data_IF_509254155355
#
_entry.id   IF_509254155355
#
_cell.length_a   1.000
_cell.length_b   1.000
_cell.length_c   1.000
_cell.angle_alpha   90.00
_cell.angle_beta   90.00
_cell.angle_gamma   90.00
#
_symmetry.space_group_name_H-M   'P 1'
#
loop_
_entity.id
_entity.type
_entity.pdbx_description
1 polymer ?
#
# COMPACT_ATOMS: atom_id res chain seq x y z
N UNK A 1 -6.84 -5.80 10.83
CA UNK A 1 -7.30 -4.89 11.53
C UNK A 1 -8.17 -4.31 12.23
N UNK A 2 -8.11 -4.13 13.50
CA UNK A 2 -9.73 -4.21 14.26
C UNK A 2 -8.94 -2.84 15.10
N UNK A 3 -10.64 -2.10 15.56
CA UNK A 3 -10.30 -1.00 16.55
C UNK A 3 -10.18 -1.45 18.62
N UNK A 4 -10.44 -3.41 18.32
CA UNK A 4 -10.42 -3.80 19.18
C UNK A 4 -9.12 -5.04 19.42
N UNK A 5 -8.12 -5.25 18.33
CA UNK A 5 -7.26 -5.87 18.45
C UNK A 5 -6.75 -6.14 16.57
N UNK A 6 -5.26 -5.96 16.44
CA UNK A 6 -5.21 -6.48 15.33
C UNK A 6 -4.06 -7.80 15.23
N UNK A 7 -4.32 -8.42 14.40
CA UNK A 7 -3.05 -9.66 13.85
C UNK A 7 -2.19 -9.19 12.87
N UNK A 8 -0.93 -9.36 12.97
CA UNK A 8 -0.02 -9.39 12.08
C UNK A 8 0.85 -10.84 12.04
N UNK A 9 1.05 -11.13 10.83
CA UNK A 9 1.33 -12.09 10.62
C UNK A 9 2.40 -12.08 9.20
N UNK A 10 3.56 -12.63 8.73
CA UNK A 10 4.59 -12.76 8.23
C UNK A 10 5.07 -14.02 7.89
N UNK A 11 5.65 -14.08 6.43
CA UNK A 11 5.91 -15.61 6.08
C UNK A 11 7.07 -15.47 5.90
N UNK A 12 8.56 -16.34 7.15
CA UNK A 12 9.67 -16.49 6.75
C UNK A 12 10.28 -17.64 7.52
N UNK A 13 10.32 -18.95 6.62
CA UNK A 13 10.17 -20.21 6.94
C UNK A 13 11.59 -20.54 7.25
N UNK A 14 13.09 -19.17 7.21
CA UNK A 14 14.02 -19.74 7.45
C UNK A 14 14.29 -19.15 8.65
N UNK A 15 13.30 -18.37 8.95
CA UNK A 15 13.91 -16.72 10.25
C UNK A 15 14.37 -18.52 11.16
N UNK A 16 15.15 -17.87 12.44
CA UNK A 16 15.41 -18.84 13.62
C UNK A 16 14.28 -17.90 14.77
N UNK A 17 14.39 -16.28 14.57
CA UNK A 17 12.64 -15.99 15.18
C UNK A 17 12.61 -14.55 14.48
N UNK A 18 11.38 -14.03 14.93
CA UNK A 18 10.73 -13.03 14.32
C UNK A 18 10.39 -12.12 15.48
N UNK A 19 10.37 -10.78 15.70
CA UNK A 19 9.55 -9.60 15.94
C UNK A 19 9.19 -9.18 15.69
N UNK A 20 7.57 -8.51 15.60
CA UNK A 20 7.36 -7.37 15.47
C UNK A 20 7.49 -6.43 16.63
N UNK A 21 8.35 -5.12 15.57
CA UNK A 21 8.64 -3.56 15.95
C UNK A 21 7.22 -2.86 16.09
N UNK A 22 6.52 -2.62 16.86
CA UNK A 22 5.56 -1.73 16.66
C UNK A 22 6.04 0.04 17.69
N UNK A 23 5.92 0.84 16.88
CA UNK A 23 6.03 2.16 17.24
C UNK A 23 7.54 2.10 17.95
N UNK A 24 8.26 1.04 17.70
CA UNK A 24 9.73 1.30 18.25
C UNK A 24 10.18 -0.22 19.40
N UNK A 25 8.70 -0.72 20.04
CA UNK A 25 8.65 -1.28 20.91
C UNK A 25 8.28 -2.97 20.07
N UNK A 26 9.59 -4.06 20.67
CA UNK A 26 10.04 -4.96 20.20
C UNK A 26 8.46 -5.96 21.03
N UNK A 27 7.93 -7.08 20.43
CA UNK A 27 7.31 -8.17 20.67
C UNK A 27 7.68 -9.46 20.00
N UNK A 28 7.95 -10.43 20.56
CA UNK A 28 8.12 -11.98 19.97
C UNK A 28 6.77 -12.34 19.69
N UNK A 29 7.06 -12.51 18.10
CA UNK A 29 5.73 -13.75 17.67
C UNK A 29 6.32 -15.20 18.07
N UNK A 30 5.27 -15.29 17.53
CA UNK A 30 4.80 -17.11 17.67
C UNK A 30 4.81 -17.59 15.80
N UNK A 31 5.51 -18.56 16.24
CA UNK A 31 5.46 -19.36 14.89
C UNK A 31 4.45 -20.42 14.50
N UNK A 32 3.52 -20.36 13.63
CA UNK A 32 2.37 -20.89 13.43
C UNK A 32 2.06 -21.39 12.19
N UNK A 33 1.08 -22.02 12.05
CA UNK A 33 0.68 -23.56 10.54
C UNK A 33 1.71 -24.32 10.87
N UNK A 34 2.12 -24.93 9.77
CA UNK A 34 3.24 -25.81 9.27
C UNK A 34 4.47 -25.16 9.26
N UNK A 35 4.65 -24.11 10.54
CA UNK A 35 6.25 -23.51 11.05
C UNK A 35 6.74 -22.27 9.53
N UNK A 36 5.80 -21.97 9.01
CA UNK A 36 6.35 -20.96 7.75
C UNK A 36 6.16 -19.61 7.88
N UNK A 37 4.72 -19.35 8.53
CA UNK A 37 4.68 -18.09 9.34
C UNK A 37 5.02 -17.71 10.55
N UNK A 38 4.99 -16.59 11.19
CA UNK A 38 5.27 -15.95 12.38
C UNK A 38 4.06 -15.15 12.39
N UNK A 39 3.67 -15.12 13.29
CA UNK A 39 2.28 -14.38 14.01
C UNK A 39 1.76 -13.70 15.23
N UNK A 40 1.02 -12.68 15.33
CA UNK A 40 1.52 -11.81 16.94
C UNK A 40 -0.27 -11.07 16.95
N UNK A 41 -1.28 -11.51 17.68
CA UNK A 41 -2.24 -10.47 18.09
C UNK A 41 -1.83 -9.54 18.80
N UNK A 42 -1.90 -8.43 19.32
CA UNK A 42 -1.90 -7.08 20.08
C UNK A 42 -3.33 -6.71 20.16
N UNK A 43 -3.07 -6.02 21.42
CA UNK A 43 -4.80 -5.04 21.36
C UNK A 43 -4.17 -3.85 21.56
N UNK A 44 -5.01 -2.48 21.39
CA UNK A 44 -4.60 -1.19 21.15
C UNK A 44 -3.77 -0.43 20.24
N UNK A 45 -3.91 -1.37 19.05
CA UNK A 45 -2.71 -0.96 17.94
C UNK A 45 -4.05 0.16 16.90
N UNK A 46 -3.18 1.24 16.60
CA UNK A 46 -4.23 2.59 15.89
C UNK A 46 -3.80 2.35 14.81
N UNK A 47 -4.49 2.83 13.68
CA UNK A 47 -4.46 2.94 12.81
C UNK A 47 -3.82 4.35 12.64
N UNK A 48 -2.19 4.19 11.92
CA UNK A 48 -1.72 5.27 11.40
C UNK A 48 -0.12 4.50 12.19
N UNK A 49 -0.17 4.00 13.28
CA UNK A 49 0.77 3.02 13.61
C UNK A 49 2.06 2.48 13.11
N UNK A 50 3.25 2.47 13.38
CA UNK A 50 4.71 2.82 12.46
C UNK A 50 4.75 0.79 13.04
N UNK A 51 5.04 0.20 12.12
CA UNK A 51 5.81 -1.06 12.05
C UNK A 51 6.70 -1.96 11.28
N UNK A 52 7.79 -2.34 11.66
CA UNK A 52 8.30 -3.53 11.13
C UNK A 52 8.75 -5.60 11.74
N UNK A 53 9.30 -5.82 10.68
CA UNK A 53 9.67 -7.33 11.44
C UNK A 53 11.24 -7.50 11.46
N UNK A 54 11.39 -7.50 12.35
CA UNK A 54 12.74 -8.27 12.93
C UNK A 54 13.35 -9.30 12.97
N UNK A 55 13.25 -10.04 11.53
CA UNK A 55 13.89 -11.06 11.38
C UNK A 55 15.19 -11.87 11.85
N UNK A 56 15.22 -12.41 12.81
CA UNK A 56 16.85 -13.25 13.50
C UNK A 56 16.81 -14.52 12.02
N UNK A 57 18.01 -14.90 11.75
CA UNK A 57 18.55 -15.49 10.96
C UNK A 57 19.28 -16.65 12.03
N UNK A 58 19.74 -17.70 11.50
CA UNK A 58 19.99 -19.05 12.01
C UNK A 58 21.79 -18.56 12.52
N UNK A 59 22.48 -18.09 11.84
CA UNK A 59 23.68 -17.29 11.83
C UNK A 59 23.59 -16.33 13.01
N UNK A 60 22.96 -16.14 13.42
CA UNK A 60 22.48 -14.79 14.95
C UNK A 60 22.26 -13.30 14.28
N UNK A 61 22.33 -13.48 12.87
CA UNK A 61 22.26 -11.36 12.23
C UNK A 61 20.74 -11.44 12.73
N UNK A 62 20.71 -10.19 12.19
CA UNK A 62 19.07 -9.67 12.17
C UNK A 62 19.22 -8.81 11.21
N UNK A 63 18.12 -8.19 10.72
CA UNK A 63 17.70 -7.72 9.69
C UNK A 63 15.57 -6.76 9.69
N UNK A 64 15.80 -6.05 9.72
CA UNK A 64 14.59 -5.18 9.91
C UNK A 64 13.64 -5.58 8.46
N UNK A 65 12.47 -5.65 8.35
CA UNK A 65 11.92 -5.03 7.19
C UNK A 65 10.63 -4.47 7.20
N UNK A 66 10.04 -3.87 6.36
CA UNK A 66 8.46 -3.69 6.14
C UNK A 66 7.99 -4.96 5.57
N UNK A 67 6.47 -4.82 6.11
CA UNK A 67 5.78 -5.64 5.39
C UNK A 67 5.50 -5.75 4.24
N UNK A 68 5.71 -6.92 3.35
CA UNK A 68 6.01 -6.69 2.01
C UNK A 68 4.70 -7.33 1.50
N UNK A 69 3.18 -7.13 2.76
CA UNK A 69 2.22 -7.39 2.39
C UNK A 69 1.32 -5.91 3.16
N UNK A 70 1.98 -4.95 3.59
CA UNK A 70 1.49 -3.75 4.48
C UNK A 70 0.67 -3.01 3.31
N UNK A 71 -0.39 -2.61 3.60
CA UNK A 71 -1.07 -1.15 3.13
C UNK A 71 -1.05 0.02 3.12
N UNK A 72 -0.13 -0.02 3.99
CA UNK A 72 0.69 1.86 4.08
C UNK A 72 2.30 1.54 4.32
N UNK A 73 2.65 2.84 4.11
CA UNK A 73 4.18 3.03 4.26
C UNK A 73 4.48 4.17 4.72
N UNK A 74 5.38 4.36 5.35
CA UNK A 74 5.74 5.71 5.33
C UNK A 74 6.54 6.40 4.51
N UNK A 75 6.33 7.80 4.41
CA UNK A 75 6.45 8.82 3.31
C UNK A 75 7.97 8.61 3.54
N UNK A 76 9.21 8.55 2.35
CA UNK A 76 10.45 8.10 2.15
C UNK A 76 11.18 9.97 2.96
N UNK A 77 11.91 10.07 3.52
CA UNK A 77 13.37 8.53 3.38
C UNK A 77 13.22 7.37 4.18
N UNK A 78 11.46 7.18 5.15
CA UNK A 78 11.45 5.99 6.18
C UNK A 78 11.09 5.15 5.23
N UNK A 79 10.74 3.99 5.83
CA UNK A 79 10.09 3.51 4.85
C UNK A 79 9.28 1.97 5.60
N UNK A 80 9.04 2.17 6.74
CA UNK A 80 8.23 1.58 7.91
C UNK A 80 6.95 1.22 7.45
N UNK A 81 6.22 0.08 7.61
CA UNK A 81 4.83 -0.31 7.30
C UNK A 81 3.88 0.99 8.16
N UNK A 82 2.54 1.09 7.63
CA UNK A 82 1.66 1.71 8.30
C UNK A 82 0.08 0.96 8.97
N UNK A 83 0.04 0.73 9.79
CA UNK A 83 -1.14 0.56 9.97
C UNK A 83 -2.48 1.06 9.54
N UNK A 84 -3.25 0.82 8.45
CA UNK A 84 -4.60 1.11 7.68
C UNK A 84 -5.45 0.59 8.12
N UNK A 85 -6.79 0.93 8.26
CA UNK A 85 -8.02 0.35 8.27
C UNK A 85 -8.78 0.42 6.64
N UNK A 86 -8.63 -0.73 5.95
CA UNK A 86 -9.10 -1.02 4.88
C UNK A 86 -10.98 -0.46 5.02
N UNK A 87 -11.45 -0.92 6.29
CA UNK A 87 -12.82 -0.30 6.22
C UNK A 87 -13.24 1.14 6.00
N UNK A 88 -12.47 2.14 5.72
CA UNK A 88 -12.59 3.23 5.54
C UNK A 88 -13.21 3.98 4.79
N UNK A 89 -13.22 3.46 3.45
CA UNK A 89 -13.85 3.97 2.25
C UNK A 89 -14.96 2.87 2.42
N UNK A 90 -15.89 3.38 1.91
CA UNK A 90 -17.53 2.94 1.54
C UNK A 90 -17.43 2.60 -0.05
N UNK A 91 -17.71 1.85 -0.71
CA UNK A 91 -17.69 2.19 -1.89
C UNK A 91 -18.94 1.94 -2.33
N UNK A 92 -19.67 3.05 -3.66
CA UNK A 92 -20.85 3.44 -3.88
C UNK A 92 -20.51 2.69 -4.86
N UNK A 93 -20.35 2.06 -5.45
CA UNK A 93 -19.82 1.60 -7.19
C UNK A 93 -20.68 0.26 -7.80
N UNK A 94 -21.58 -0.32 -6.92
CA UNK A 94 -22.37 -1.19 -6.99
C UNK A 94 -23.47 -1.17 -8.60
N UNK A 95 -24.23 -0.26 -8.68
CA UNK A 95 -24.85 0.43 -9.62
C UNK A 95 -23.81 0.28 -11.18
N UNK A 96 -22.45 0.47 -10.79
CA UNK A 96 -21.47 0.75 -12.17
C UNK A 96 -20.89 -1.00 -12.28
N UNK A 97 -20.97 -1.82 -11.26
CA UNK A 97 -20.62 -2.91 -11.09
C UNK A 97 -21.55 -3.56 -12.16
N UNK A 98 -22.56 -4.00 -11.33
CA UNK A 98 -23.82 -4.64 -12.08
C UNK A 98 -23.95 -4.24 -13.51
N UNK A 99 -23.80 -2.63 -14.19
CA UNK A 99 -24.42 -2.22 -15.38
C UNK A 99 -23.15 -2.52 -16.25
N UNK A 100 -22.14 -2.05 -15.78
CA UNK A 100 -20.94 -2.62 -16.61
C UNK A 100 -20.32 -3.07 -17.58
N UNK A 101 -20.58 -3.01 -19.00
CA UNK A 101 -20.09 -3.56 -19.91
C UNK A 101 -18.99 -4.54 -20.30
N UNK A 102 -19.00 -5.46 -20.94
CA UNK A 102 -17.79 -6.41 -21.18
C UNK A 102 -17.10 -5.33 -22.79
N UNK A 103 -15.61 -4.63 -21.90
CA UNK A 103 -15.30 -3.66 -22.72
C UNK A 103 -13.87 -4.57 -23.73
N UNK A 104 -13.54 -5.88 -23.56
CA UNK A 104 -12.76 -7.07 -24.11
C UNK A 104 -13.56 -6.76 -25.90
N UNK A 105 -14.89 -6.24 -26.36
CA UNK A 105 -15.52 -6.37 -27.27
C UNK A 105 -15.29 -5.39 -27.89
N UNK A 106 -14.95 -4.22 -27.32
CA UNK A 106 -15.31 -2.81 -27.61
C UNK A 106 -13.86 -2.23 -28.19
N UNK A 107 -13.54 -0.91 -29.31
CA UNK A 107 -12.37 -0.14 -29.50
C UNK A 107 -11.96 0.27 -27.63
N UNK A 108 -10.58 0.25 -27.56
CA UNK A 108 -10.46 1.19 -26.70
C UNK A 108 -9.32 2.14 -27.07
N UNK A 109 -10.12 3.15 -26.31
CA UNK A 109 -9.16 4.29 -25.99
C UNK A 109 -8.54 4.53 -25.03
N UNK A 110 -6.57 4.52 -24.93
CA UNK A 110 -6.27 4.14 -23.14
C UNK A 110 -5.77 5.49 -23.23
N UNK A 111 -6.03 5.74 -21.90
CA UNK A 111 -4.83 7.06 -21.69
C UNK A 111 -3.79 6.16 -20.73
N UNK A 112 -2.42 6.65 -20.87
CA UNK A 112 -1.62 6.70 -19.92
C UNK A 112 -0.87 7.47 -19.01
N UNK A 113 -1.33 7.56 -17.55
CA UNK A 113 -0.65 8.87 -16.95
C UNK A 113 -0.05 8.24 -15.96
N UNK A 114 0.65 9.37 -15.51
CA UNK A 114 1.58 9.35 -14.32
C UNK A 114 1.17 10.38 -13.44
N UNK A 115 0.38 9.74 -11.95
CA UNK A 115 -0.61 10.18 -11.43
C UNK A 115 -0.01 11.76 -10.59
N UNK A 116 1.15 11.73 -10.14
CA UNK A 116 2.04 12.71 -9.81
C UNK A 116 2.60 13.71 -11.18
N UNK A 117 2.69 13.82 -12.09
CA UNK A 117 3.12 14.68 -12.83
C UNK A 117 1.65 15.32 -13.99
N UNK A 118 0.42 14.57 -14.17
CA UNK A 118 -0.33 15.10 -15.00
C UNK A 118 -0.74 16.12 -14.59
N UNK A 119 -1.18 17.04 -13.76
CA UNK A 119 -0.99 18.07 -12.72
C UNK A 119 -0.97 18.55 -11.58
N UNK A 120 -0.71 19.26 -11.23
CA UNK A 120 -0.24 19.64 -10.06
C UNK A 120 -0.77 20.74 -9.72
N UNK A 121 -1.56 21.43 -7.59
CA UNK A 121 -2.26 22.28 -7.63
C UNK A 121 -1.69 23.45 -7.39
N UNK A 122 -0.26 23.37 -7.40
CA UNK A 122 0.82 24.18 -6.90
C UNK A 122 2.03 23.98 -7.97
N UNK A 123 3.19 25.14 -7.08
CA UNK A 123 3.99 24.99 -8.36
C UNK A 123 5.35 24.32 -7.40
N UNK A 124 4.68 23.96 -6.32
CA UNK A 124 6.21 23.37 -5.40
C UNK A 124 6.20 21.65 -5.32
N UNK A 125 7.32 21.28 -5.32
CA UNK A 125 8.23 19.81 -5.64
C UNK A 125 7.23 18.86 -5.09
N UNK A 126 6.55 18.93 -4.36
CA UNK A 126 5.58 18.45 -3.17
C UNK A 126 4.22 18.51 -3.13
N UNK A 127 4.03 19.59 -4.46
CA UNK A 127 2.45 19.83 -4.49
C UNK A 127 2.10 18.77 -5.46
N UNK A 128 1.33 18.13 -4.53
CA UNK A 128 0.71 17.05 -5.64
C UNK A 128 -1.11 16.58 -5.48
N UNK A 129 -1.55 16.42 -6.19
CA UNK A 129 -3.08 16.20 -5.51
C UNK A 129 -3.14 15.02 -4.83
N UNK A 130 -4.13 14.82 -3.87
CA UNK A 130 -4.59 13.48 -3.39
C UNK A 130 -5.58 13.24 -4.16
N UNK A 131 -5.58 11.93 -4.44
CA UNK A 131 -6.56 10.73 -5.31
C UNK A 131 -7.78 11.55 -5.43
N UNK A 132 -8.49 11.75 -4.84
CA UNK A 132 -9.92 12.13 -4.63
C UNK A 132 -9.62 13.62 -5.47
N UNK A 133 -9.06 14.43 -5.52
CA UNK A 133 -8.41 15.32 -6.52
C UNK A 133 -8.15 15.05 -7.57
N UNK A 134 -7.41 14.51 -7.70
CA UNK A 134 -6.51 13.67 -9.10
C UNK A 134 -8.13 13.12 -9.53
N UNK A 135 -8.87 12.66 -9.41
CA UNK A 135 -10.05 12.19 -9.45
C UNK A 135 -10.78 13.09 -10.40
N UNK A 136 -11.34 14.26 -9.65
CA UNK A 136 -12.26 15.49 -9.60
C UNK A 136 -11.28 16.07 -11.20
N UNK A 137 -9.88 16.37 -11.14
CA UNK A 137 -9.34 16.78 -12.65
C UNK A 137 -9.28 15.77 -13.82
N UNK A 138 -8.75 14.49 -13.23
CA UNK A 138 -8.47 13.31 -14.86
C UNK A 138 -9.97 12.70 -15.25
N UNK A 139 -10.45 12.57 -14.57
CA UNK A 139 -12.04 12.18 -15.21
C UNK A 139 -12.92 13.18 -16.31
N UNK A 140 -13.18 14.37 -15.80
CA UNK A 140 -13.37 15.15 -16.64
C UNK A 140 -12.53 15.33 -18.20
N UNK A 141 -11.39 15.21 -18.03
CA UNK A 141 -10.52 15.59 -18.75
C UNK A 141 -10.26 14.15 -20.11
N UNK A 142 -10.33 13.07 -19.51
CA UNK A 142 -10.68 11.69 -19.97
C UNK A 142 -11.95 11.74 -20.74
N UNK A 143 -13.37 12.05 -20.65
CA UNK A 143 -14.19 12.45 -20.75
C UNK A 143 -14.34 13.07 -21.86
N UNK A 144 -14.20 14.18 -21.74
CA UNK A 144 -13.64 15.64 -22.79
C UNK A 144 -12.85 14.93 -24.32
N UNK A 145 -11.81 14.01 -23.40
CA UNK A 145 -10.79 13.72 -24.79
C UNK A 145 -11.72 12.35 -25.20
N UNK A 146 -12.36 11.81 -24.86
CA UNK A 146 -13.10 10.78 -25.47
C UNK A 146 -12.29 9.71 -25.08
N UNK A 147 -11.02 9.54 -24.55
CA UNK A 147 -10.68 8.49 -23.87
C UNK A 147 -11.71 7.58 -22.96
N UNK A 148 -11.64 6.02 -22.75
CA UNK A 148 -12.66 5.37 -22.34
C UNK A 148 -11.90 4.06 -21.59
N UNK A 149 -10.48 4.63 -21.35
CA UNK A 149 -10.03 3.56 -20.50
C UNK A 149 -8.49 4.61 -19.81
N UNK A 150 -7.97 4.25 -18.51
CA UNK A 150 -7.18 5.07 -18.23
C UNK A 150 -5.76 3.76 -17.55
N UNK A 151 -4.34 3.83 -17.84
CA UNK A 151 -3.76 2.92 -17.09
C UNK A 151 -2.72 3.99 -16.21
N UNK A 152 -2.88 3.94 -15.09
CA UNK A 152 -1.62 4.49 -14.14
C UNK A 152 -0.32 3.54 -14.18
N UNK A 153 0.39 4.57 -14.45
CA UNK A 153 2.28 4.30 -14.31
C UNK A 153 1.65 3.81 -12.53
N UNK A 154 2.71 3.49 -11.73
CA UNK A 154 2.81 2.59 -10.63
C UNK A 154 2.32 3.47 -9.26
N UNK A 155 1.16 3.02 -8.66
CA UNK A 155 0.70 4.19 -7.68
C UNK A 155 0.92 3.48 -6.13
N UNK A 156 2.03 2.93 -6.09
CA UNK A 156 2.18 2.37 -4.57
C UNK A 156 3.72 2.97 -4.16
N UNK A 157 3.64 3.59 -2.82
CA UNK A 157 4.58 3.74 -2.27
C UNK A 157 5.74 3.71 -2.65
N UNK A 158 6.87 4.64 -2.83
CA UNK A 158 8.08 4.50 -3.64
C UNK A 158 8.94 6.05 -2.64
N UNK A 159 10.36 5.24 -2.39
CA UNK A 159 11.61 5.16 -1.42
C UNK A 159 12.09 7.19 -2.38
N UNK A 160 12.10 6.86 -3.94
CA UNK A 160 12.80 7.59 -4.96
C UNK A 160 11.32 8.49 -6.02
N UNK A 161 11.16 9.64 -5.87
CA UNK A 161 10.81 10.07 -6.98
C UNK A 161 11.06 10.14 -8.42
N UNK A 162 12.35 10.09 -8.62
CA UNK A 162 12.94 9.48 -9.85
C UNK A 162 12.08 8.38 -10.89
N UNK A 163 11.94 7.27 -9.78
CA UNK A 163 11.68 6.15 -10.06
C UNK A 163 10.28 5.94 -10.66
N UNK A 164 9.57 6.75 -10.65
CA UNK A 164 8.11 6.65 -11.28
C UNK A 164 7.29 6.07 -10.33
N UNK A 165 7.46 5.48 -9.62
CA UNK A 165 7.00 4.62 -8.51
C UNK A 165 7.17 2.58 -8.96
N UNK A 166 8.13 2.73 -10.09
CA UNK A 166 8.60 1.52 -9.92
C UNK A 166 9.75 0.55 -9.48
N UNK A 167 10.48 1.41 -8.25
CA UNK A 167 10.87 1.07 -7.04
C UNK A 167 10.33 0.98 -5.80
N UNK A 168 9.17 0.31 -5.91
CA UNK A 168 8.09 0.65 -4.90
C UNK A 168 8.21 -0.21 -3.15
N UNK A 169 7.99 0.57 -2.30
CA UNK A 169 9.02 0.22 -1.10
C UNK A 169 7.50 -0.64 -0.42
N UNK A 170 6.40 -1.11 -1.30
CA UNK A 170 5.48 -2.22 -0.66
C UNK A 170 4.81 -2.60 -2.02
N UNK A 171 3.77 -3.29 -2.20
CA UNK A 171 2.81 -3.85 -3.02
C UNK A 171 1.61 -3.64 -3.09
N UNK A 172 1.20 -3.64 -2.03
CA UNK A 172 0.12 -2.98 -1.56
C UNK A 172 -0.71 -2.27 -0.85
#
# INVERSE_FOLDING_TARGET
YTKERTTFRTFAPSAAGVELVLNGQGHGMQRVHDGNFYEITLDQVKEGDLYEFRIWHRDGSCQEHCDPYGFGMELRPAHKSVVRDLNRYAFTDEKWLKDREDISTKPLNIYEVHAGSFKKPGTGQTDWYTYEELGEVLIPYLKESGYNCVEFLPLSEHPCDESWGYQNTGFF
#
